data_IF_638984920577
#
_entry.id   IF_638984920577
#
_cell.length_a   1.000
_cell.length_b   1.000
_cell.length_c   1.000
_cell.angle_alpha   90.00
_cell.angle_beta   90.00
_cell.angle_gamma   90.00
#
_symmetry.space_group_name_H-M   'P 1'
#
loop_
_entity.id
_entity.type
_entity.pdbx_description
1 polymer ?
#
# COMPACT_ATOMS: atom_id res chain seq x y z
N UNK A 1 -8.65 -22.83 -21.42
CA UNK A 1 -8.22 -22.26 -19.69
C UNK A 1 -8.05 -21.26 -19.78
N UNK A 2 -9.30 -20.42 -19.08
CA UNK A 2 -8.48 -18.61 -18.49
C UNK A 2 -7.62 -18.26 -17.38
N UNK A 3 -6.56 -17.81 -17.96
CA UNK A 3 -5.55 -17.53 -17.29
C UNK A 3 -6.36 -16.58 -16.11
N UNK A 4 -6.25 -17.24 -15.04
CA UNK A 4 -6.60 -16.58 -13.82
C UNK A 4 -5.58 -16.01 -13.01
N UNK A 5 -4.53 -14.33 -14.00
CA UNK A 5 -3.99 -13.76 -13.78
C UNK A 5 -4.40 -12.42 -13.12
N UNK A 6 -4.87 -12.65 -11.98
CA UNK A 6 -4.68 -11.55 -10.85
C UNK A 6 -3.89 -11.77 -9.78
N UNK A 7 -2.54 -11.00 -9.98
CA UNK A 7 -1.58 -11.00 -9.34
C UNK A 7 -1.84 -10.23 -8.09
N UNK A 8 -2.69 -10.58 -7.10
CA UNK A 8 -2.98 -10.39 -5.29
C UNK A 8 -1.38 -10.06 -5.24
N UNK A 9 -1.24 -8.97 -4.60
CA UNK A 9 -0.13 -8.17 -4.03
C UNK A 9 -0.15 -7.94 -2.74
N UNK A 10 0.43 -8.75 -1.29
CA UNK A 10 0.82 -8.17 -0.21
C UNK A 10 1.57 -7.39 0.43
N UNK A 11 1.39 -5.99 0.78
CA UNK A 11 1.91 -4.85 1.25
C UNK A 11 2.34 -4.87 2.33
N UNK A 12 3.84 -5.22 3.12
CA UNK A 12 3.04 -5.17 4.43
C UNK A 12 4.49 -3.51 4.98
N UNK A 13 3.50 -3.01 5.56
CA UNK A 13 4.18 -1.57 6.15
C UNK A 13 4.49 -1.90 7.13
N UNK A 14 5.72 -1.23 7.45
CA UNK A 14 6.54 -1.79 9.26
C UNK A 14 5.77 -0.11 9.96
N UNK A 15 6.19 -0.29 11.11
CA UNK A 15 5.07 0.85 12.29
C UNK A 15 6.21 1.97 12.03
N UNK A 16 7.87 1.95 11.58
CA UNK A 16 8.70 3.12 11.33
C UNK A 16 8.57 3.60 10.12
N UNK A 17 7.49 3.29 9.26
CA UNK A 17 7.33 4.08 7.95
C UNK A 17 6.41 4.57 8.35
N UNK A 18 5.15 4.44 9.19
CA UNK A 18 3.80 4.99 9.60
C UNK A 18 4.28 6.06 10.07
N UNK A 19 5.17 5.67 11.47
CA UNK A 19 5.14 6.90 12.72
C UNK A 19 6.41 8.53 11.94
N UNK A 20 5.55 9.26 12.86
CA UNK A 20 6.61 10.49 12.71
C UNK A 20 7.11 10.48 13.98
N UNK A 21 8.37 11.43 13.73
CA UNK A 21 9.31 11.63 14.55
C UNK A 21 9.46 12.77 15.77
N UNK A 22 8.05 13.09 15.42
CA UNK A 22 7.58 13.96 16.70
C UNK A 22 6.44 13.06 18.01
N UNK A 23 6.10 11.73 17.44
CA UNK A 23 5.14 11.00 17.69
C UNK A 23 3.98 10.78 17.07
N UNK A 24 3.14 10.03 16.87
CA UNK A 24 2.16 10.21 15.66
C UNK A 24 1.91 9.28 14.92
N UNK A 25 1.20 9.63 13.76
CA UNK A 25 1.51 8.52 12.40
C UNK A 25 2.23 10.41 11.57
N UNK A 26 2.95 9.57 10.35
CA UNK A 26 3.53 10.40 9.28
C UNK A 26 2.21 10.36 8.45
N UNK A 27 1.31 11.22 8.67
CA UNK A 27 0.02 11.65 7.41
C UNK A 27 0.68 11.71 5.69
N UNK A 28 1.88 12.68 6.11
CA UNK A 28 2.30 12.54 4.44
C UNK A 28 3.09 11.65 3.79
N UNK A 29 3.54 10.98 4.76
CA UNK A 29 3.84 9.59 4.07
C UNK A 29 2.65 8.08 4.04
N UNK A 30 1.77 8.45 4.81
CA UNK A 30 0.68 8.07 4.61
C UNK A 30 -0.38 7.96 3.19
N UNK A 31 -0.40 9.51 2.91
CA UNK A 31 -1.38 9.94 1.60
C UNK A 31 -0.49 9.20 0.58
N UNK A 32 1.32 9.56 0.29
CA UNK A 32 1.63 9.32 -0.66
C UNK A 32 1.90 7.71 -0.77
N UNK A 33 1.84 6.65 0.07
CA UNK A 33 2.04 5.20 0.33
C UNK A 33 0.36 5.00 -0.85
N UNK A 34 -0.72 5.48 -0.32
CA UNK A 34 -2.48 5.60 -0.72
C UNK A 34 -1.82 5.77 -1.83
N UNK A 35 -1.63 7.01 -2.46
CA UNK A 35 -1.65 7.30 -4.07
C UNK A 35 -0.91 6.37 -4.72
N UNK A 36 0.08 5.93 -4.25
CA UNK A 36 0.80 4.72 -5.02
C UNK A 36 0.15 3.48 -5.38
N UNK A 37 -0.43 2.73 -4.04
CA UNK A 37 -1.50 1.58 -4.30
C UNK A 37 -2.59 1.78 -5.14
N UNK A 38 -3.29 3.26 -4.99
CA UNK A 38 -4.73 3.16 -5.66
C UNK A 38 -4.12 3.60 -7.42
N UNK A 39 -3.18 4.69 -8.02
CA UNK A 39 -2.37 4.19 -9.13
C UNK A 39 -1.93 2.97 -9.74
N UNK A 40 -1.39 2.02 -8.70
CA UNK A 40 -1.29 0.50 -8.98
C UNK A 40 -2.64 0.27 -9.20
N UNK A 41 -3.49 -0.48 -8.34
CA UNK A 41 -4.69 -0.84 -8.21
C UNK A 41 -5.80 -0.29 -9.75
N UNK A 42 -5.41 1.48 -10.25
CA UNK A 42 -6.08 1.37 -11.36
C UNK A 42 -5.40 0.88 -12.65
N UNK A 43 -4.31 0.23 -12.05
CA UNK A 43 -3.96 -0.93 -13.56
C UNK A 43 -4.23 -2.57 -13.59
N UNK A 44 -4.77 -2.45 -12.68
CA UNK A 44 -5.79 -3.90 -12.47
C UNK A 44 -5.20 -4.79 -11.59
N UNK A 45 -3.70 -4.18 -10.68
CA UNK A 45 -3.74 -5.24 -9.42
C UNK A 45 -4.35 -4.58 -8.02
N UNK A 46 -4.82 -6.42 -7.52
CA UNK A 46 -5.22 -6.36 -6.36
C UNK A 46 -4.68 -5.95 -5.02
N UNK A 47 -4.68 -5.28 -4.72
CA UNK A 47 -3.67 -5.28 -3.03
C UNK A 47 -4.37 -5.63 -1.42
N UNK A 48 -3.53 -6.21 -0.62
CA UNK A 48 -3.89 -5.96 0.57
C UNK A 48 -2.58 -5.89 1.51
N UNK A 49 -3.05 -4.90 2.41
CA UNK A 49 -2.31 -3.83 2.72
C UNK A 49 -1.84 -4.24 4.21
N UNK A 50 -1.01 -4.68 4.98
CA UNK A 50 -0.89 -5.05 6.45
C UNK A 50 -0.33 -3.88 7.13
N UNK A 51 -0.67 -3.41 7.66
CA UNK A 51 0.29 -2.42 8.71
C UNK A 51 0.48 -3.00 9.95
#
# INVERSE_FOLDING_TARGET
MRSLQTDRVVVKVGTNTLASESRGLNYVLIESIAEQISGLKGQGHEFIVVT
#
